data_IF_202229596565
#
_entry.id   IF_202229596565
#
_cell.length_a   1.000
_cell.length_b   1.000
_cell.length_c   1.000
_cell.angle_alpha   90.00
_cell.angle_beta   90.00
_cell.angle_gamma   90.00
#
_symmetry.space_group_name_H-M   'P 1'
#
loop_
_entity.id
_entity.type
_entity.pdbx_description
1 polymer ?
#
# COMPACT_ATOMS: atom_id res chain seq x y z
N UNK A 1 -15.51 -9.73 -17.30
CA UNK A 1 -14.90 -9.39 -15.90
C UNK A 1 -14.75 -10.80 -15.33
N UNK A 2 -13.55 -11.11 -15.58
CA UNK A 2 -13.74 -12.87 -14.85
C UNK A 2 -13.21 -12.73 -13.10
N UNK A 3 -14.16 -13.09 -12.56
CA UNK A 3 -13.76 -12.76 -10.61
C UNK A 3 -12.49 -13.80 -10.53
N UNK A 4 -11.37 -13.19 -10.16
CA UNK A 4 -10.08 -13.92 -10.16
C UNK A 4 -10.26 -14.50 -8.57
N UNK A 5 -10.13 -15.85 -8.63
CA UNK A 5 -9.69 -16.69 -7.31
C UNK A 5 -8.82 -15.85 -6.66
N UNK A 6 -9.41 -16.05 -4.77
CA UNK A 6 -8.78 -15.57 -3.82
C UNK A 6 -7.67 -15.92 -3.61
N UNK A 7 -6.10 -15.88 -3.68
CA UNK A 7 -4.78 -16.09 -3.41
C UNK A 7 -4.79 -17.50 -2.00
N UNK A 8 -4.63 -18.64 -2.24
CA UNK A 8 -4.40 -19.34 -1.30
C UNK A 8 -3.70 -18.99 0.08
N UNK A 9 -3.03 -17.88 0.29
CA UNK A 9 -1.96 -16.76 1.09
C UNK A 9 -3.73 -16.30 2.12
N UNK A 10 -4.75 -15.89 1.25
CA UNK A 10 -5.52 -15.18 1.95
C UNK A 10 -6.86 -15.88 2.48
N UNK A 11 -6.69 -16.90 2.00
CA UNK A 11 -7.62 -18.27 2.35
C UNK A 11 -7.26 -18.90 3.22
N UNK A 12 -6.58 -18.98 3.88
CA UNK A 12 -5.77 -19.54 5.05
C UNK A 12 -5.75 -18.84 6.07
N UNK A 13 -6.19 -17.15 6.00
CA UNK A 13 -6.36 -16.13 7.38
C UNK A 13 -7.89 -16.03 7.67
N UNK A 14 -8.61 -16.43 6.56
CA UNK A 14 -10.05 -16.06 6.44
C UNK A 14 -10.78 -17.61 6.32
N UNK A 15 -11.63 -17.73 7.74
CA UNK A 15 -12.36 -19.13 7.60
C UNK A 15 -13.05 -19.33 6.40
N UNK A 16 -13.69 -20.08 5.59
CA UNK A 16 -14.12 -20.25 4.20
C UNK A 16 -15.48 -19.32 4.01
N UNK A 17 -16.50 -19.37 5.66
CA UNK A 17 -17.93 -17.80 4.84
C UNK A 17 -17.31 -16.63 5.11
N UNK A 18 -15.71 -16.48 6.04
CA UNK A 18 -15.64 -15.14 5.98
C UNK A 18 -14.69 -15.05 4.39
N UNK A 19 -14.00 -15.43 3.77
CA UNK A 19 -13.51 -15.37 2.05
C UNK A 19 -14.26 -14.64 1.15
N UNK A 20 -15.57 -15.58 1.54
CA UNK A 20 -16.87 -15.16 0.42
C UNK A 20 -17.37 -14.04 0.18
N UNK A 21 -17.81 -13.05 1.52
CA UNK A 21 -18.23 -12.32 1.84
C UNK A 21 -17.23 -11.17 1.70
N UNK A 22 -15.55 -11.42 2.49
CA UNK A 22 -14.67 -10.70 2.46
C UNK A 22 -14.07 -10.67 0.95
N UNK A 23 -14.33 -11.48 -0.17
CA UNK A 23 -13.89 -11.19 -1.48
C UNK A 23 -14.60 -10.42 -2.52
N UNK A 24 -16.31 -10.33 -2.18
CA UNK A 24 -17.35 -10.00 -2.45
C UNK A 24 -17.56 -8.00 -2.40
N UNK A 25 -17.24 -8.15 -0.92
CA UNK A 25 -16.85 -6.73 -0.45
C UNK A 25 -15.75 -6.03 -0.57
N UNK A 26 -14.77 -6.54 -0.91
CA UNK A 26 -12.99 -5.90 -1.73
C UNK A 26 -13.46 -5.45 -2.71
N UNK A 27 -14.10 -6.42 -4.06
CA UNK A 27 -14.30 -6.30 -5.29
C UNK A 27 -14.79 -4.90 -5.38
N UNK A 28 -16.23 -5.46 -4.76
CA UNK A 28 -17.19 -3.59 -4.98
C UNK A 28 -16.64 -2.32 -4.54
N UNK A 29 -15.38 -2.47 -3.76
CA UNK A 29 -14.43 -1.31 -3.55
C UNK A 29 -13.30 -1.01 -4.34
N UNK A 30 -12.85 -1.64 -5.61
CA UNK A 30 -11.81 -1.84 -6.00
C UNK A 30 -10.58 -1.99 -5.21
N UNK A 31 -10.58 -2.90 -4.20
CA UNK A 31 -9.00 -2.78 -3.44
C UNK A 31 -8.07 -3.85 -3.71
N UNK A 32 -8.19 -4.30 -4.76
CA UNK A 32 -7.51 -5.32 -5.53
C UNK A 32 -7.37 -5.60 -7.19
N UNK A 33 -6.48 -5.47 -7.31
CA UNK A 33 -5.38 -5.46 -9.03
C UNK A 33 -4.58 -6.74 -8.91
N UNK A 34 -5.06 -7.30 -9.81
CA UNK A 34 -4.34 -9.14 -9.97
C UNK A 34 -4.37 -9.87 -10.99
N UNK A 35 -3.27 -10.52 -11.33
CA UNK A 35 -2.98 -11.74 -12.07
C UNK A 35 -3.09 -12.78 -10.69
N UNK A 36 -2.86 -13.97 -11.33
CA UNK A 36 -3.82 -15.30 -10.41
C UNK A 36 -2.56 -15.43 -9.21
N UNK A 37 -0.87 -15.43 -9.33
CA UNK A 37 -0.03 -15.82 -8.82
C UNK A 37 0.97 -15.09 -8.35
N UNK A 38 0.57 -13.72 -7.78
CA UNK A 38 2.22 -12.67 -7.04
C UNK A 38 2.03 -12.37 -5.83
N UNK A 39 2.93 -11.50 -5.83
CA UNK A 39 3.61 -10.52 -4.30
C UNK A 39 2.76 -10.22 -4.10
N UNK A 40 1.97 -9.87 -2.84
CA UNK A 40 1.33 -8.99 -2.20
C UNK A 40 2.02 -7.83 -1.75
N UNK A 41 1.32 -6.80 -2.10
CA UNK A 41 1.51 -5.38 -2.15
C UNK A 41 0.76 -4.48 -1.66
N UNK A 42 1.30 -4.06 -0.40
CA UNK A 42 0.71 -2.52 0.51
C UNK A 42 0.89 -1.37 -0.30
N UNK A 43 -0.46 -0.63 -0.46
CA UNK A 43 -0.07 1.08 -1.12
C UNK A 43 -0.40 1.90 0.21
N UNK A 44 0.62 1.88 1.58
CA UNK A 44 0.38 2.80 1.95
C UNK A 44 0.60 3.73 1.70
N UNK A 45 0.42 5.08 2.33
CA UNK A 45 0.73 6.40 1.87
C UNK A 45 -0.62 7.47 2.31
N UNK A 46 -0.69 8.80 1.61
CA UNK A 46 -1.59 9.56 2.34
C UNK A 46 -3.03 9.37 1.58
N UNK A 47 -4.34 9.33 1.97
CA UNK A 47 -5.58 9.15 1.48
C UNK A 47 -6.42 10.59 1.72
N UNK A 48 -7.00 11.07 2.69
CA UNK A 48 -7.25 12.26 2.86
C UNK A 48 -6.48 13.34 2.44
N UNK A 49 -7.15 14.70 1.31
CA UNK A 49 -6.87 15.73 0.86
C UNK A 49 -5.51 15.30 0.17
N UNK A 50 -5.45 14.80 -1.00
CA UNK A 50 -4.13 14.53 -1.61
C UNK A 50 -4.60 13.69 -2.84
N UNK A 51 -4.01 13.66 -4.02
CA UNK A 51 -3.91 13.59 -5.25
C UNK A 51 -4.58 11.52 -5.05
N UNK A 52 -5.02 11.16 -6.42
CA UNK A 52 -5.36 9.65 -6.08
C UNK A 52 -3.89 9.22 -6.66
N UNK A 53 -2.98 9.23 -6.09
CA UNK A 53 -1.98 8.20 -6.07
C UNK A 53 -1.91 6.95 -6.65
N UNK A 54 -2.88 6.25 -5.79
CA UNK A 54 -3.01 4.88 -5.46
C UNK A 54 -3.37 4.36 -7.02
N UNK A 55 -4.53 5.14 -7.69
CA UNK A 55 -4.79 4.85 -8.93
C UNK A 55 -3.39 5.07 -9.85
N UNK A 56 -2.81 6.16 -10.29
CA UNK A 56 -1.57 5.74 -10.96
C UNK A 56 -0.43 4.87 -10.73
N UNK A 57 -0.43 4.19 -9.20
CA UNK A 57 0.53 3.10 -9.40
C UNK A 57 0.02 2.10 -9.53
N UNK A 58 -1.55 1.83 -9.52
CA UNK A 58 -2.06 0.67 -9.81
C UNK A 58 -2.06 0.66 -11.67
N UNK A 59 -2.16 1.87 -12.37
CA UNK A 59 -1.63 2.22 -13.71
C UNK A 59 -0.43 1.81 -14.20
N UNK A 60 0.58 2.09 -13.38
CA UNK A 60 2.32 1.99 -13.31
C UNK A 60 2.44 0.29 -12.96
N UNK A 61 1.62 -0.76 -12.43
CA UNK A 61 1.92 -1.70 -12.39
C UNK A 61 0.97 -2.69 -12.76
N UNK A 62 -0.14 -2.09 -13.42
CA UNK A 62 -0.96 -3.09 -14.51
C UNK A 62 -0.38 -4.39 -14.80
N UNK A 63 0.65 -4.12 -15.50
CA UNK A 63 1.23 -5.30 -16.16
C UNK A 63 2.10 -6.31 -15.78
N UNK A 64 2.72 -5.88 -14.42
CA UNK A 64 3.27 -6.49 -13.54
C UNK A 64 2.24 -7.71 -12.71
N UNK A 65 2.80 -8.97 -12.62
CA UNK A 65 2.02 -10.10 -12.05
C UNK A 65 2.30 -9.89 -10.09
N UNK A 66 1.26 -8.98 -9.57
CA UNK A 66 1.16 -8.91 -8.69
C UNK A 66 0.20 -8.21 -7.72
N UNK A 67 -0.37 -8.41 -6.02
CA UNK A 67 -1.62 -8.10 -5.93
C UNK A 67 -1.66 -6.67 -5.27
N UNK A 68 -2.68 -5.83 -5.65
CA UNK A 68 -2.32 -4.47 -4.84
C UNK A 68 -3.19 -4.61 -4.09
N UNK A 69 -3.08 -3.92 -2.63
CA UNK A 69 -3.99 -3.89 -1.41
C UNK A 69 -4.39 -2.26 -1.39
N UNK A 70 -5.40 -1.82 -1.83
CA UNK A 70 -5.60 -0.26 -1.78
C UNK A 70 -6.16 -0.15 -0.90
N UNK A 71 -5.79 0.58 0.17
CA UNK A 71 -6.30 1.16 1.27
C UNK A 71 -7.41 2.36 0.80
N UNK A 72 -7.75 2.90 -0.29
CA UNK A 72 -8.18 3.96 -0.33
C UNK A 72 -9.57 3.38 -1.01
N UNK A 73 -10.45 4.47 -0.23
CA UNK A 73 -11.95 4.11 -0.65
C UNK A 73 -12.60 4.84 -1.72
N UNK A 74 -13.15 4.45 -2.61
CA UNK A 74 -13.82 5.12 -3.89
C UNK A 74 -15.05 6.66 -3.33
N UNK A 75 -15.51 6.09 -2.46
CA UNK A 75 -16.64 6.84 -2.26
C UNK A 75 -16.83 7.59 -0.13
N UNK A 76 -15.48 7.66 0.07
CA UNK A 76 -15.34 8.09 1.42
C UNK A 76 -14.77 9.49 1.87
N UNK A 77 -16.13 10.47 2.65
CA UNK A 77 -16.12 11.45 2.58
C UNK A 77 -15.48 12.08 4.13
N UNK A 78 -15.39 11.23 5.09
CA UNK A 78 -15.35 11.08 6.45
C UNK A 78 -13.22 11.28 6.78
N UNK A 79 -13.14 12.67 7.20
CA UNK A 79 -12.20 12.93 7.85
C UNK A 79 -11.51 11.92 8.98
N UNK A 80 -12.49 11.06 9.86
CA UNK A 80 -12.04 9.72 10.70
C UNK A 80 -12.14 8.76 10.06
N UNK A 81 -11.36 7.96 9.92
CA UNK A 81 -11.33 6.42 9.58
C UNK A 81 -12.02 5.59 10.95
N UNK A 82 -13.10 4.75 10.14
CA UNK A 82 -13.87 3.83 11.49
C UNK A 82 -13.14 2.50 12.04
N UNK A 83 -13.09 2.10 12.98
CA UNK A 83 -12.50 0.90 13.55
C UNK A 83 -12.08 -0.13 12.05
N UNK A 84 -13.18 -0.22 11.79
CA UNK A 84 -13.26 -1.38 10.47
C UNK A 84 -12.04 -1.06 9.39
N UNK A 85 -12.17 0.01 8.86
CA UNK A 85 -10.68 0.76 8.11
C UNK A 85 -10.05 -0.11 9.06
N UNK A 86 -9.53 0.76 10.44
CA UNK A 86 -7.94 0.70 10.75
C UNK A 86 -7.69 -0.96 11.09
N UNK A 87 -8.51 -2.09 10.60
CA UNK A 87 -8.39 -3.67 11.56
C UNK A 87 -7.86 -3.57 10.21
N UNK A 88 -8.51 -3.05 8.39
CA UNK A 88 -8.72 -3.26 7.49
C UNK A 88 -7.05 -3.33 7.22
N UNK A 89 -6.85 -2.02 7.40
CA UNK A 89 -5.37 -2.00 6.74
C UNK A 89 -4.38 -2.63 7.77
N UNK A 90 -4.59 -2.45 9.02
CA UNK A 90 -4.10 -3.23 10.11
C UNK A 90 -3.23 -5.14 9.30
N UNK A 91 -4.18 -5.79 9.56
CA UNK A 91 -4.43 -6.97 8.46
C UNK A 91 -3.94 -6.87 7.19
N UNK A 92 -3.90 -5.91 6.60
CA UNK A 92 -3.19 -6.36 5.11
C UNK A 92 -2.10 -5.77 5.11
N UNK A 93 -1.51 -4.91 5.80
CA UNK A 93 0.07 -4.26 6.02
C UNK A 93 0.84 -5.78 6.49
N UNK A 94 -0.22 -6.28 7.44
CA UNK A 94 1.03 -7.57 8.24
C UNK A 94 0.75 -9.18 7.21
N UNK A 95 -0.03 -9.01 6.17
CA UNK A 95 -0.51 -9.99 5.42
C UNK A 95 0.57 -9.62 4.10
N UNK A 96 0.89 -8.32 3.77
CA UNK A 96 1.76 -7.87 2.28
C UNK A 96 3.07 -8.71 2.77
N UNK A 97 3.53 -9.13 1.16
CA UNK A 97 4.94 -9.59 0.99
C UNK A 97 5.88 -8.58 0.84
N UNK A 98 5.12 -7.26 0.56
CA UNK A 98 5.52 -5.79 0.23
C UNK A 98 5.19 -4.91 0.76
N UNK A 99 5.61 -3.47 0.84
CA UNK A 99 5.21 -2.28 1.32
C UNK A 99 5.60 -1.30 0.96
N UNK A 100 4.43 -0.47 0.07
CA UNK A 100 4.97 0.64 -0.26
C UNK A 100 4.47 1.84 0.63
N UNK A 101 5.21 2.91 0.55
CA UNK A 101 4.78 3.99 1.61
C UNK A 101 5.26 5.68 0.61
N UNK A 102 3.91 6.31 0.12
CA UNK A 102 4.36 7.33 -0.80
C UNK A 102 3.14 8.48 0.10
N UNK A 103 4.20 9.83 0.13
CA UNK A 103 4.40 10.84 0.40
C UNK A 103 3.99 11.73 -0.51
N UNK A 104 2.76 12.27 -0.46
CA UNK A 104 2.87 13.26 -1.70
C UNK A 104 2.64 14.52 -0.52
N UNK A 105 2.77 15.85 -1.30
CA UNK A 105 3.22 17.22 -0.80
C UNK A 105 1.93 17.56 -0.01
N UNK A 106 0.72 17.33 -0.06
CA UNK A 106 -0.27 18.20 0.44
C UNK A 106 -0.81 17.60 1.70
N UNK A 107 -0.57 16.54 2.23
CA UNK A 107 -0.83 15.94 3.82
C UNK A 107 0.78 15.31 4.13
N UNK A 108 0.45 15.56 5.45
CA UNK A 108 1.33 15.27 6.51
C UNK A 108 1.22 13.72 6.93
N UNK A 109 0.63 13.06 6.54
CA UNK A 109 0.57 11.32 6.52
C UNK A 109 0.92 10.54 8.34
N UNK A 110 0.53 11.16 8.99
CA UNK A 110 0.82 11.27 10.17
C UNK A 110 0.66 9.68 10.65
N UNK A 111 -0.67 8.87 9.98
CA UNK A 111 -0.45 7.04 10.71
C UNK A 111 0.87 6.54 9.82
N UNK A 112 0.61 6.90 8.33
CA UNK A 112 1.76 6.59 7.39
C UNK A 112 3.49 6.40 8.08
N UNK A 113 3.61 7.79 8.59
CA UNK A 113 4.79 7.72 9.63
C UNK A 113 4.95 6.99 10.59
N UNK A 114 4.06 6.69 11.25
CA UNK A 114 4.32 5.36 12.25
C UNK A 114 3.78 3.99 12.09
N UNK A 115 3.30 4.13 10.83
CA UNK A 115 3.38 2.30 10.34
C UNK A 115 5.37 2.41 9.29
N UNK A 116 5.50 3.70 8.52
CA UNK A 116 7.08 3.33 8.12
C UNK A 116 7.76 3.21 9.73
N UNK A 117 7.92 3.87 10.46
CA UNK A 117 8.31 3.43 11.52
C UNK A 117 7.98 2.23 11.91
N UNK A 118 7.48 1.71 12.19
CA UNK A 118 7.30 0.31 12.75
C UNK A 118 7.94 -0.94 11.51
N UNK A 119 7.96 -0.71 10.30
CA UNK A 119 8.19 -1.82 9.36
C UNK A 119 9.56 -1.35 8.93
N UNK A 120 10.21 -0.09 9.25
CA UNK A 120 11.61 -0.49 9.21
C UNK A 120 12.39 -1.14 9.69
N UNK A 121 12.14 -1.51 11.03
CA UNK A 121 12.92 -2.07 12.06
C UNK A 121 12.32 -3.37 11.89
N UNK A 122 11.68 -3.96 10.42
CA UNK A 122 10.99 -5.53 9.92
C UNK A 122 11.96 -6.24 9.36
N UNK A 123 11.56 -7.32 8.77
CA UNK A 123 12.56 -8.11 7.67
C UNK A 123 11.39 -8.00 6.27
N UNK A 124 10.24 -7.28 6.47
CA UNK A 124 9.39 -6.79 5.19
C UNK A 124 10.23 -6.38 3.98
N UNK A 125 10.08 -6.30 2.68
CA UNK A 125 10.77 -5.56 1.70
C UNK A 125 9.33 -4.34 1.51
N UNK A 126 10.51 -3.09 2.04
CA UNK A 126 9.88 -1.94 1.79
C UNK A 126 10.18 -1.07 0.81
N UNK A 127 9.05 0.03 -0.10
CA UNK A 127 9.20 0.92 -1.11
C UNK A 127 9.09 2.19 -0.43
N UNK A 128 10.07 3.30 -0.22
CA UNK A 128 9.79 4.68 0.11
C UNK A 128 10.02 5.58 -0.65
N UNK A 129 8.65 6.38 -1.21
CA UNK A 129 8.81 7.60 -2.24
C UNK A 129 8.38 8.85 -1.27
N UNK A 130 8.56 10.15 -1.90
CA UNK A 130 8.46 11.10 -0.83
C UNK A 130 8.23 12.12 -2.24
N UNK A 131 7.69 12.72 -2.38
CA UNK A 131 7.59 14.05 -3.49
C UNK A 131 8.60 15.23 -2.72
N UNK A 132 9.26 15.70 -4.04
CA UNK A 132 10.18 16.70 -3.52
C UNK A 132 9.56 17.68 -2.55
N UNK A 133 8.05 18.19 -2.62
CA UNK A 133 7.90 19.94 -1.51
C UNK A 133 7.42 19.04 0.02
N UNK A 134 7.29 17.66 -0.29
CA UNK A 134 6.50 17.05 1.37
C UNK A 134 7.05 17.64 2.50
N UNK A 135 6.35 18.55 3.34
CA UNK A 135 6.86 19.21 4.65
C UNK A 135 7.77 18.33 5.28
N UNK A 136 7.75 17.20 5.77
CA UNK A 136 8.69 16.44 6.20
C UNK A 136 9.66 15.18 5.43
N UNK A 137 9.85 15.43 4.63
CA UNK A 137 10.67 15.08 2.76
C UNK A 137 12.21 14.29 3.97
N UNK A 138 12.92 15.75 4.08
CA UNK A 138 13.83 15.87 5.31
C UNK A 138 13.88 14.51 6.65
N UNK A 139 13.31 15.14 6.92
CA UNK A 139 13.02 14.17 7.88
C UNK A 139 12.88 12.41 7.93
N UNK A 140 11.72 12.19 6.60
CA UNK A 140 11.68 10.95 6.44
C UNK A 140 13.25 10.28 5.42
N UNK A 141 13.81 10.79 4.51
CA UNK A 141 15.35 11.10 3.93
C UNK A 141 16.35 10.17 5.42
N UNK A 142 16.34 11.31 6.27
CA UNK A 142 17.44 11.06 7.44
C UNK A 142 17.06 9.95 8.18
N UNK A 143 15.89 9.91 8.55
CA UNK A 143 15.42 8.75 9.41
C UNK A 143 15.46 7.02 9.05
N UNK A 144 15.15 6.99 7.71
CA UNK A 144 15.10 6.16 6.57
C UNK A 144 16.63 5.77 6.56
N UNK A 145 17.82 6.57 5.99
CA UNK A 145 18.77 6.48 5.66
C UNK A 145 19.40 5.72 7.44
N UNK A 146 19.06 6.20 8.47
CA UNK A 146 19.80 5.62 9.64
C UNK A 146 19.80 4.57 10.32
N UNK A 147 18.23 4.06 9.58
CA UNK A 147 17.96 2.72 10.26
C UNK A 147 18.01 1.65 9.23
N UNK A 148 17.56 2.32 7.22
CA UNK A 148 17.85 1.06 6.72
C UNK A 148 18.72 1.73 5.19
N UNK A 149 19.83 2.16 5.42
CA UNK A 149 20.75 2.67 4.36
C UNK A 149 20.44 1.69 3.58
N UNK A 150 20.14 0.70 2.99
CA UNK A 150 20.58 0.30 1.76
C UNK A 150 18.53 0.93 0.82
N UNK A 151 17.96 1.48 1.48
CA UNK A 151 16.41 2.09 1.00
C UNK A 151 16.72 3.10 0.23
N UNK A 152 16.84 2.99 -1.11
CA UNK A 152 16.73 4.46 -1.85
C UNK A 152 15.21 4.96 -1.32
N UNK A 153 14.99 6.22 -1.28
CA UNK A 153 13.79 7.38 -1.53
C UNK A 153 13.77 7.93 -2.56
N UNK A 154 12.59 7.66 -3.13
CA UNK A 154 12.35 7.76 -4.16
C UNK A 154 11.38 9.44 -4.48
N UNK A 155 11.55 9.92 -5.48
CA UNK A 155 10.68 11.48 -5.48
C UNK A 155 9.37 11.54 -6.36
N UNK A 156 9.37 10.50 -7.43
CA UNK A 156 8.08 10.82 -8.22
C UNK A 156 7.41 9.06 -7.86
N UNK A 157 6.05 8.60 -8.67
CA UNK A 157 6.16 7.37 -8.44
C UNK A 157 6.74 6.80 -9.39
N UNK A 158 6.63 7.17 -10.73
CA UNK A 158 7.28 6.94 -11.50
C UNK A 158 8.35 6.49 -11.53
N UNK A 159 9.58 6.48 -10.72
CA UNK A 159 11.04 5.74 -10.36
C UNK A 159 10.75 4.57 -9.01
N UNK A 160 9.45 5.26 -8.29
CA UNK A 160 9.13 4.26 -7.16
C UNK A 160 8.36 3.05 -8.27
N UNK A 161 7.70 2.96 -8.73
CA UNK A 161 7.32 2.12 -9.59
C UNK A 161 8.09 1.23 -9.87
N UNK A 162 9.14 1.59 -11.05
CA UNK A 162 10.47 0.87 -11.40
C UNK A 162 11.07 -0.25 -10.90
N UNK A 163 11.58 0.30 -9.44
CA UNK A 163 12.15 -0.35 -8.20
C UNK A 163 11.34 -1.19 -7.77
N UNK A 164 9.93 -0.78 -7.70
CA UNK A 164 8.92 -2.29 -6.99
C UNK A 164 8.97 -3.08 -8.43
N UNK A 165 8.83 -2.56 -9.42
CA UNK A 165 8.94 -4.25 -10.74
C UNK A 165 10.43 -4.71 -10.74
N UNK A 166 10.98 -3.93 -10.64
CA UNK A 166 11.98 -4.84 -10.60
C UNK A 166 12.82 -5.79 -9.63
N UNK A 167 11.84 -5.91 -8.21
CA UNK A 167 11.79 -6.69 -7.48
C UNK A 167 10.75 -7.86 -7.32
N UNK A 168 9.61 -7.70 -8.52
CA UNK A 168 8.98 -8.60 -8.69
C UNK A 168 9.38 -9.78 -9.49
#
# INVERSE_FOLDING_TARGET
>A
MKLVQCPEKIIDLLDEDRSSKFMSSLYQQKKFFCQEYGPLIFLGGGITSCPLWQDVMIDLLKDENCVLFNPRRVNWNSTIESREQIEWENIHLKMADKIVFWFPCETLCPITLFELGKYLVSDKQIFVGCHRKYNKRNDVVIQVGLERPDLIIHDSLKSLSKEISNSL
#
